data_IF_512007602428
#
_entry.id   IF_512007602428
#
_cell.length_a   1.000
_cell.length_b   1.000
_cell.length_c   1.000
_cell.angle_alpha   90.00
_cell.angle_beta   90.00
_cell.angle_gamma   90.00
#
_symmetry.space_group_name_H-M   'P 1'
#
loop_
_entity.id
_entity.type
_entity.pdbx_description
1 polymer ?
#
# COMPACT_ATOMS: atom_id res chain seq x y z
N UNK A 1 -2.22 -7.60 -31.46
CA UNK A 1 -1.56 -9.00 -31.16
C UNK A 1 -1.94 -9.91 -32.01
N UNK A 2 -1.01 -10.65 -32.95
CA UNK A 2 -0.73 -11.51 -33.86
C UNK A 2 -0.58 -12.93 -32.87
N UNK A 3 -1.16 -14.32 -33.40
CA UNK A 3 -1.06 -15.36 -32.65
C UNK A 3 -2.23 -15.92 -32.55
N UNK A 4 -2.15 -16.86 -31.50
CA UNK A 4 -1.12 -17.40 -31.04
C UNK A 4 0.10 -18.48 -32.03
N UNK A 5 1.12 -18.64 -31.41
CA UNK A 5 2.05 -19.53 -32.02
C UNK A 5 2.74 -20.35 -31.38
N UNK A 6 3.00 -21.83 -31.80
CA UNK A 6 3.33 -22.71 -30.75
C UNK A 6 5.07 -22.92 -31.42
N UNK A 7 5.38 -22.75 -30.29
CA UNK A 7 7.22 -23.25 -30.34
C UNK A 7 7.69 -24.18 -29.05
N UNK A 8 8.98 -25.02 -28.93
CA UNK A 8 9.64 -25.73 -28.25
C UNK A 8 10.47 -24.58 -27.86
N UNK A 9 9.92 -24.44 -25.95
CA UNK A 9 11.08 -23.73 -25.55
C UNK A 9 12.27 -24.32 -25.24
N UNK A 10 13.07 -23.63 -25.68
CA UNK A 10 14.49 -24.41 -25.59
C UNK A 10 15.23 -24.54 -24.20
N UNK A 11 14.55 -24.15 -23.27
CA UNK A 11 15.40 -24.45 -21.71
C UNK A 11 14.56 -25.72 -21.20
N UNK A 12 12.94 -26.25 -21.68
CA UNK A 12 12.08 -26.99 -21.16
C UNK A 12 12.04 -28.04 -22.02
N UNK A 13 11.96 -27.62 -23.23
CA UNK A 13 11.77 -28.88 -24.56
C UNK A 13 10.52 -29.05 -25.00
N UNK A 14 9.73 -28.16 -24.00
CA UNK A 14 7.92 -28.48 -24.25
C UNK A 14 7.43 -27.55 -25.16
N UNK A 15 6.48 -27.95 -25.74
CA UNK A 15 5.61 -27.07 -26.66
C UNK A 15 4.92 -25.98 -25.84
N UNK A 16 5.20 -24.97 -26.40
CA UNK A 16 4.40 -23.51 -25.80
C UNK A 16 3.55 -22.61 -26.63
N UNK A 17 2.65 -22.68 -26.43
CA UNK A 17 1.82 -21.19 -26.75
C UNK A 17 2.32 -19.92 -26.40
N UNK A 18 2.71 -18.76 -27.78
CA UNK A 18 2.67 -17.42 -27.63
C UNK A 18 1.86 -16.29 -28.47
N UNK A 19 1.53 -15.10 -27.74
CA UNK A 19 0.88 -14.71 -28.29
C UNK A 19 1.92 -12.83 -28.62
N UNK A 20 1.50 -12.51 -29.78
CA UNK A 20 2.47 -11.74 -30.40
C UNK A 20 3.28 -12.30 -31.36
N UNK A 21 3.31 -10.97 -32.40
CA UNK A 21 4.14 -10.93 -33.39
C UNK A 21 5.65 -10.69 -33.63
N UNK A 22 6.56 -11.79 -33.53
CA UNK A 22 7.98 -11.62 -33.07
C UNK A 22 8.73 -10.94 -33.99
N UNK A 23 7.97 -10.61 -35.69
CA UNK A 23 8.77 -8.98 -36.12
C UNK A 23 8.31 -7.92 -35.80
N UNK A 24 7.42 -7.26 -34.76
CA UNK A 24 7.17 -6.19 -34.69
C UNK A 24 7.55 -5.73 -33.11
N UNK A 25 7.94 -4.89 -33.20
CA UNK A 25 8.92 -3.88 -32.46
C UNK A 25 7.55 -3.32 -31.06
N UNK A 26 7.29 -3.48 -29.69
CA UNK A 26 6.09 -2.31 -28.99
C UNK A 26 7.28 -1.68 -28.30
N UNK A 27 6.84 -0.46 -28.54
CA UNK A 27 7.78 0.45 -27.27
C UNK A 27 6.69 0.02 -25.61
N UNK A 28 7.45 -0.21 -25.01
CA UNK A 28 6.95 0.16 -23.53
C UNK A 28 7.11 1.04 -22.90
N UNK A 29 6.62 2.06 -22.25
CA UNK A 29 7.13 3.16 -21.61
C UNK A 29 7.42 3.07 -20.27
N UNK A 30 7.69 2.16 -19.62
CA UNK A 30 7.77 1.55 -18.61
C UNK A 30 6.93 0.66 -18.29
N UNK A 31 7.07 0.44 -16.71
CA UNK A 31 6.39 -0.48 -16.07
C UNK A 31 4.75 0.24 -14.88
N UNK A 32 3.61 -0.27 -15.24
CA UNK A 32 2.61 0.81 -14.27
C UNK A 32 2.78 0.08 -12.88
N UNK A 33 3.79 -0.58 -12.98
CA UNK A 33 4.12 -1.01 -11.05
C UNK A 33 5.32 -0.35 -10.51
N UNK A 34 6.32 -0.25 -11.88
CA UNK A 34 7.11 0.38 -11.07
C UNK A 34 8.29 -1.11 -11.06
N UNK A 35 7.84 -2.04 -11.22
CA UNK A 35 8.62 -3.25 -10.46
C UNK A 35 9.28 -3.83 -11.67
N UNK A 36 9.38 -3.52 -13.19
CA UNK A 36 9.52 -3.98 -14.60
C UNK A 36 10.64 -2.92 -14.81
N UNK A 37 11.94 -3.32 -14.81
CA UNK A 37 13.17 -2.02 -15.37
C UNK A 37 14.25 -3.44 -15.99
N UNK A 38 15.18 -2.74 -17.04
CA UNK A 38 16.23 -3.40 -17.09
C UNK A 38 17.49 -2.35 -16.53
N UNK A 39 17.75 -3.34 -15.98
CA UNK A 39 19.43 -2.68 -15.16
C UNK A 39 20.66 -3.49 -16.01
N UNK A 40 21.63 -2.55 -16.20
CA UNK A 40 22.71 -2.89 -16.62
C UNK A 40 24.08 -2.13 -15.23
N UNK A 41 24.80 -3.74 -15.16
CA UNK A 41 25.61 -3.38 -14.33
C UNK A 41 27.10 -3.87 -14.51
N UNK A 42 27.91 -2.69 -14.70
CA UNK A 42 29.25 -3.31 -15.21
C UNK A 42 30.80 -2.65 -14.33
N UNK A 43 31.54 -2.43 -15.18
CA UNK A 43 33.05 -2.65 -14.29
C UNK A 43 32.78 -0.96 -14.51
N UNK A 44 33.88 -0.61 -13.23
CA UNK A 44 33.67 0.97 -12.25
C UNK A 44 32.67 1.25 -11.86
N UNK A 45 31.88 0.74 -11.07
CA UNK A 45 30.91 0.66 -10.87
C UNK A 45 29.13 1.68 -11.84
N UNK A 46 29.51 1.16 -12.94
CA UNK A 46 28.46 1.46 -13.65
C UNK A 46 26.99 0.28 -13.24
N UNK A 47 25.58 0.99 -13.02
CA UNK A 47 24.71 0.75 -12.52
C UNK A 47 23.20 1.93 -13.23
N UNK A 48 23.39 1.42 -14.07
CA UNK A 48 22.09 2.21 -15.17
C UNK A 48 21.01 0.93 -15.25
N UNK A 49 19.48 2.16 -14.76
CA UNK A 49 18.08 1.55 -15.11
C UNK A 49 17.34 2.38 -15.73
N UNK A 50 16.72 1.21 -16.54
CA UNK A 50 15.51 2.15 -17.21
C UNK A 50 14.19 1.52 -16.81
N UNK A 51 13.14 2.11 -17.37
CA UNK A 51 11.73 1.43 -17.40
C UNK A 51 11.54 1.71 -18.70
N UNK A 52 12.18 2.97 -18.89
CA UNK A 52 11.66 2.63 -20.62
C UNK A 52 12.55 1.93 -21.63
N UNK A 53 12.00 1.16 -22.63
CA UNK A 53 12.49 0.11 -23.13
C UNK A 53 11.23 -0.39 -24.47
N UNK A 54 12.06 -0.72 -25.40
CA UNK A 54 11.28 -1.72 -26.46
C UNK A 54 11.28 -3.21 -26.32
N UNK A 55 10.53 -3.59 -26.37
CA UNK A 55 10.82 -4.98 -26.05
C UNK A 55 9.64 -6.06 -27.32
N UNK A 56 10.80 -6.64 -28.07
CA UNK A 56 10.00 -7.65 -29.00
C UNK A 56 10.32 -8.71 -29.12
N UNK A 57 9.12 -9.38 -29.23
CA UNK A 57 9.30 -11.17 -28.67
C UNK A 57 7.49 -11.31 -28.70
N UNK A 58 7.23 -12.75 -28.17
CA UNK A 58 6.40 -13.18 -27.79
C UNK A 58 5.55 -13.63 -26.80
N UNK A 59 4.43 -13.15 -26.06
CA UNK A 59 3.94 -12.93 -24.84
C UNK A 59 3.13 -14.56 -24.70
N UNK A 60 3.85 -15.02 -23.52
CA UNK A 60 3.44 -16.29 -22.78
C UNK A 60 2.50 -16.25 -22.79
N UNK A 61 1.63 -17.86 -22.95
CA UNK A 61 0.67 -17.97 -22.77
C UNK A 61 0.61 -19.14 -21.34
N UNK A 62 1.32 -18.61 -20.77
CA UNK A 62 1.73 -19.43 -19.52
C UNK A 62 0.63 -18.59 -18.05
N UNK A 63 -0.25 -19.30 -17.42
CA UNK A 63 -0.99 -19.08 -16.53
C UNK A 63 -0.34 -18.10 -15.56
N UNK A 64 -0.65 -16.63 -14.95
CA UNK A 64 -0.47 -16.07 -14.24
C UNK A 64 -1.56 -15.30 -13.14
N UNK A 65 -1.32 -15.28 -12.00
CA UNK A 65 -1.88 -14.83 -11.12
C UNK A 65 -1.61 -13.37 -11.54
N UNK A 66 -2.79 -12.19 -11.30
CA UNK A 66 -2.70 -10.70 -11.56
C UNK A 66 -1.98 -10.46 -10.83
N UNK A 67 -0.64 -9.56 -10.78
CA UNK A 67 0.22 -8.94 -9.78
C UNK A 67 -0.82 -7.56 -9.16
N UNK A 68 -0.57 -8.33 -7.49
CA UNK A 68 -0.97 -7.15 -6.88
C UNK A 68 -0.38 -6.88 -5.38
N UNK A 69 -0.27 -5.53 -5.03
CA UNK A 69 0.30 -5.31 -3.78
C UNK A 69 -0.92 -4.27 -2.65
N UNK A 70 -1.03 -4.67 -1.66
CA UNK A 70 -1.81 -3.78 -0.82
C UNK A 70 -0.72 -3.03 -0.43
N UNK A 71 -1.81 -1.64 -0.35
CA UNK A 71 -0.64 -0.05 0.07
C UNK A 71 -1.37 -0.01 1.43
N UNK A 72 -2.86 0.06 1.41
CA UNK A 72 -3.31 0.66 2.59
C UNK A 72 -4.81 0.16 3.17
N UNK A 73 -5.61 -0.35 3.97
CA UNK A 73 -6.49 -0.37 4.26
C UNK A 73 -6.85 -0.08 5.94
N UNK A 74 -7.28 1.11 5.87
CA UNK A 74 -8.24 1.93 6.70
C UNK A 74 -9.38 2.26 7.19
N UNK A 75 -9.92 2.51 8.67
CA UNK A 75 -11.08 2.84 8.72
C UNK A 75 -11.14 4.15 9.97
N UNK A 76 -12.61 4.88 8.88
CA UNK A 76 -12.44 5.70 10.14
C UNK A 76 -13.74 5.93 11.04
N UNK A 77 -14.02 6.10 12.15
CA UNK A 77 -15.62 6.40 12.53
C UNK A 77 -15.30 7.83 13.49
N UNK A 78 -16.74 8.61 13.15
CA UNK A 78 -17.01 10.24 13.74
C UNK A 78 -17.42 9.97 14.85
N UNK A 79 -17.32 10.95 15.96
CA UNK A 79 -18.32 11.00 17.25
C UNK A 79 -19.18 12.45 16.41
N UNK A 80 -20.08 11.29 17.36
CA UNK A 80 -21.37 12.41 17.54
C UNK A 80 -22.31 12.69 16.70
N UNK A 81 -22.08 11.41 15.81
CA UNK A 81 -23.79 11.02 14.83
C UNK A 81 -24.28 9.72 15.66
N UNK A 82 -26.06 9.61 15.75
CA UNK A 82 -26.61 8.79 16.34
C UNK A 82 -26.02 7.19 16.26
N UNK A 83 -25.60 6.92 15.01
CA UNK A 83 -24.97 5.63 14.17
C UNK A 83 -23.32 5.59 14.29
N UNK A 84 -22.59 4.73 14.64
CA UNK A 84 -21.28 5.17 14.16
C UNK A 84 -21.30 4.79 12.62
N UNK A 85 -21.08 5.90 12.11
CA UNK A 85 -20.84 5.77 10.58
C UNK A 85 -19.00 5.22 10.84
N UNK A 86 -18.87 4.64 10.10
CA UNK A 86 -17.92 4.10 10.10
C UNK A 86 -17.65 3.52 8.26
N UNK A 87 -16.46 4.83 7.78
CA UNK A 87 -15.91 4.53 6.52
C UNK A 87 -14.48 3.57 6.17
N UNK A 88 -14.17 2.73 5.14
CA UNK A 88 -13.09 2.08 4.64
C UNK A 88 -12.60 3.25 3.65
N UNK A 89 -10.89 3.07 3.64
CA UNK A 89 -10.66 3.47 2.45
C UNK A 89 -9.80 2.26 2.65
N UNK A 90 -9.68 2.01 0.78
CA UNK A 90 -9.15 0.92 0.34
C UNK A 90 -8.01 1.38 -0.93
N UNK A 91 -6.83 1.20 -0.86
CA UNK A 91 -6.04 1.74 -1.76
C UNK A 91 -4.53 0.36 -2.15
N UNK A 92 -4.46 -0.07 -3.23
CA UNK A 92 -3.58 -1.41 -3.91
C UNK A 92 -3.30 -0.57 -5.13
N UNK A 93 -2.12 -1.09 -5.15
CA UNK A 93 -1.34 -1.58 -6.91
C UNK A 93 -2.04 -2.88 -7.35
N UNK A 94 -2.45 -2.33 -8.60
CA UNK A 94 -2.75 -3.40 -9.79
C UNK A 94 -2.79 -2.76 -11.14
N UNK A 95 -2.69 -3.70 -12.21
CA UNK A 95 -2.54 -3.46 -13.30
C UNK A 95 -3.51 -2.57 -13.54
N UNK A 96 -3.52 -1.38 -14.84
CA UNK A 96 -4.44 -0.18 -14.83
C UNK A 96 -5.32 -0.62 -15.92
N UNK A 97 -6.33 0.19 -16.48
CA UNK A 97 -7.59 -0.62 -17.11
C UNK A 97 -7.05 -1.08 -18.25
N UNK A 98 -6.96 -2.22 -18.92
CA UNK A 98 -8.74 -3.07 -18.68
C UNK A 98 -8.93 -3.95 -17.35
N UNK A 99 -7.85 -3.82 -16.54
CA UNK A 99 -8.04 -4.75 -15.35
C UNK A 99 -8.98 -3.72 -14.47
N UNK A 100 -9.72 -5.24 -13.76
CA UNK A 100 -10.49 -4.13 -12.80
C UNK A 100 -10.12 -4.61 -11.38
N UNK A 101 -10.56 -4.15 -10.23
CA UNK A 101 -10.67 -4.33 -8.96
C UNK A 101 -11.94 -4.12 -7.98
N UNK A 102 -11.65 -5.31 -6.88
CA UNK A 102 -13.00 -4.89 -6.24
C UNK A 102 -12.92 -5.46 -4.82
N UNK A 103 -13.38 -4.94 -4.01
CA UNK A 103 -13.61 -4.77 -2.81
C UNK A 103 -14.77 -5.90 -2.43
N UNK A 104 -14.57 -7.12 -2.59
CA UNK A 104 -15.67 -8.43 -2.16
C UNK A 104 -16.63 -8.49 -0.95
N UNK A 105 -15.73 -7.93 0.12
CA UNK A 105 -16.61 -7.70 2.07
C UNK A 105 -17.48 -7.07 1.72
N UNK A 106 -17.70 -5.64 0.94
CA UNK A 106 -18.54 -4.75 0.73
C UNK A 106 -19.75 -5.51 0.14
N UNK A 107 -21.04 -4.83 0.24
CA UNK A 107 -22.70 -5.72 0.08
C UNK A 107 -23.18 -4.06 -0.13
N UNK A 108 -23.18 -3.87 -1.40
CA UNK A 108 -22.80 -4.98 -2.39
C UNK A 108 -21.87 -4.48 -2.65
N UNK A 109 -20.41 -5.47 -3.86
CA UNK A 109 -19.59 -5.63 -4.00
C UNK A 109 -18.98 -4.17 -4.72
N UNK A 110 -18.14 -3.88 -4.15
CA UNK A 110 -17.61 -2.11 -4.17
C UNK A 110 -16.43 -2.24 -5.94
N UNK A 111 -16.70 -1.47 -6.80
CA UNK A 111 -15.26 -1.72 -7.48
C UNK A 111 -14.48 -0.42 -6.92
N UNK A 112 -13.04 -0.32 -6.94
CA UNK A 112 -12.02 0.32 -7.19
C UNK A 112 -11.88 1.25 -8.36
N UNK A 113 -11.67 2.57 -8.46
CA UNK A 113 -11.22 3.60 -9.28
C UNK A 113 -9.90 3.79 -9.37
N UNK A 114 -9.13 3.29 -10.29
CA UNK A 114 -7.80 4.31 -10.93
C UNK A 114 -7.58 5.44 -11.02
N UNK A 115 -6.34 6.03 -10.44
CA UNK A 115 -6.29 7.00 -10.14
C UNK A 115 -5.63 7.60 -11.42
N UNK A 116 -5.04 6.99 -12.08
CA UNK A 116 -3.77 8.36 -12.52
C UNK A 116 -3.07 7.18 -13.93
N UNK A 117 -3.80 6.10 -14.21
CA UNK A 117 -2.86 5.51 -14.95
C UNK A 117 -1.77 4.47 -14.93
N UNK A 118 -1.15 4.33 -13.91
CA UNK A 118 -0.28 3.77 -13.09
C UNK A 118 -0.73 3.28 -12.02
N UNK A 119 -1.41 2.33 -11.88
CA UNK A 119 -2.46 1.36 -11.44
C UNK A 119 -2.56 1.49 -9.99
N UNK A 120 -2.73 2.84 -9.49
CA UNK A 120 -3.13 3.03 -8.17
C UNK A 120 -4.79 3.11 -8.23
N UNK A 121 -5.27 2.12 -7.58
CA UNK A 121 -6.60 1.64 -7.32
C UNK A 121 -6.71 2.21 -6.09
N UNK A 122 -8.34 2.85 -5.71
CA UNK A 122 -8.95 3.14 -4.18
C UNK A 122 -10.17 2.51 -4.66
N UNK A 123 -10.85 2.90 -3.31
CA UNK A 123 -12.48 3.01 -2.80
C UNK A 123 -12.44 3.49 -1.52
N UNK A 124 -13.85 3.85 -1.45
CA UNK A 124 -14.02 4.31 -0.01
C UNK A 124 -15.87 4.11 -0.11
N UNK A 125 -15.71 2.47 1.02
CA UNK A 125 -17.22 2.15 1.26
C UNK A 125 -18.10 3.25 1.46
N UNK A 126 -18.95 3.09 1.21
CA UNK A 126 -20.58 3.66 2.55
C UNK A 126 -20.11 3.90 3.57
N UNK A 127 -20.95 4.09 4.68
CA UNK A 127 -20.98 3.78 5.63
C UNK A 127 -21.51 2.42 5.98
N UNK A 128 -20.46 1.98 7.11
CA UNK A 128 -21.06 0.32 7.03
C UNK A 128 -20.38 0.63 9.04
N UNK A 129 -21.76 0.44 9.68
CA UNK A 129 -21.82 0.20 11.12
C UNK A 129 -20.70 -0.93 11.90
N UNK A 130 -20.28 -1.95 11.55
CA UNK A 130 -20.10 -3.12 11.21
C UNK A 130 -18.37 -3.32 10.65
N UNK A 131 -17.44 -3.36 11.21
CA UNK A 131 -16.36 -2.97 11.02
C UNK A 131 -15.53 -4.53 10.98
N UNK A 132 -15.53 -5.08 9.66
CA UNK A 132 -14.60 -6.68 9.15
C UNK A 132 -13.27 -6.56 9.98
N UNK A 133 -12.85 -7.26 10.71
CA UNK A 133 -10.73 -7.29 10.32
C UNK A 133 -10.25 -7.37 9.63
N UNK A 134 -10.67 -8.02 8.31
CA UNK A 134 -9.77 -7.63 7.23
C UNK A 134 -10.73 -7.63 6.12
N UNK A 135 -10.34 -6.98 4.83
CA UNK A 135 -11.18 -7.05 3.58
C UNK A 135 -10.44 -7.45 2.65
N UNK A 136 -11.30 -8.50 1.64
CA UNK A 136 -11.02 -9.19 0.82
C UNK A 136 -11.50 -8.31 -0.49
N UNK A 137 -10.18 -7.89 -1.03
CA UNK A 137 -9.50 -7.03 -2.59
C UNK A 137 -9.66 -8.15 -3.63
N UNK A 138 -9.94 -8.32 -4.86
CA UNK A 138 -9.88 -9.16 -5.93
C UNK A 138 -9.39 -8.17 -7.66
N UNK A 139 -8.56 -8.56 -7.57
CA UNK A 139 -7.56 -7.74 -9.04
C UNK A 139 -7.79 -8.54 -10.01
N UNK A 140 -8.49 -8.44 -10.98
CA UNK A 140 -8.71 -9.28 -12.18
C UNK A 140 -8.52 -8.59 -13.72
N UNK A 141 -6.91 -9.37 -14.21
CA UNK A 141 -6.12 -8.74 -15.72
C UNK A 141 -6.70 -9.22 -17.03
N UNK A 142 -7.60 -10.52 -16.71
CA UNK A 142 -7.61 -11.39 -17.83
C UNK A 142 -8.52 -10.73 -19.20
N UNK A 143 -8.94 -9.30 -19.36
CA UNK A 143 -9.27 -8.83 -20.63
C UNK A 143 -8.13 -8.02 -21.17
N UNK A 144 -6.82 -7.89 -20.33
CA UNK A 144 -5.85 -7.33 -21.03
C UNK A 144 -4.71 -8.51 -21.51
N UNK A 145 -4.90 -10.00 -20.95
CA UNK A 145 -4.10 -10.72 -20.48
C UNK A 145 -4.80 -12.17 -20.59
N UNK A 146 -5.50 -12.55 -22.09
CA UNK A 146 -5.94 -13.96 -21.09
C UNK A 146 -6.14 -15.22 -20.46
N UNK A 147 -4.42 -14.81 -20.46
CA UNK A 147 -3.98 -16.24 -19.70
C UNK A 147 -3.49 -15.61 -18.09
N UNK A 148 -3.89 -14.59 -17.71
CA UNK A 148 -4.38 -14.03 -16.16
C UNK A 148 -5.55 -14.64 -15.50
N UNK A 149 -5.13 -14.77 -14.36
CA UNK A 149 -5.62 -15.57 -13.29
C UNK A 149 -6.62 -14.27 -12.32
N UNK A 150 -7.64 -14.72 -11.61
CA UNK A 150 -7.45 -13.18 -11.04
C UNK A 150 -6.92 -13.50 -9.60
N UNK A 151 -6.64 -12.87 -8.42
CA UNK A 151 -5.87 -12.41 -7.72
C UNK A 151 -6.57 -11.66 -6.38
N UNK A 152 -6.96 -12.69 -5.22
CA UNK A 152 -7.75 -11.77 -4.14
C UNK A 152 -6.64 -11.97 -2.91
N UNK A 153 -6.03 -11.11 -2.15
CA UNK A 153 -5.81 -10.64 -1.27
C UNK A 153 -6.71 -10.29 0.11
N UNK A 154 -6.11 -10.84 0.88
CA UNK A 154 -6.87 -10.45 2.71
C UNK A 154 -5.80 -9.21 2.98
N UNK A 155 -6.68 -8.25 3.70
CA UNK A 155 -6.00 -7.02 3.81
C UNK A 155 -6.56 -6.90 5.23
N UNK A 156 -6.28 -6.55 6.34
CA UNK A 156 -6.07 -5.94 7.62
C UNK A 156 -6.64 -4.49 7.65
N UNK A 157 -7.73 -4.47 8.19
CA UNK A 157 -8.72 -3.29 8.36
C UNK A 157 -8.01 -2.36 9.71
N UNK A 158 -7.18 -1.45 10.03
CA UNK A 158 -6.57 -0.64 10.50
C UNK A 158 -7.74 0.27 10.56
N UNK A 159 -7.23 1.52 11.94
CA UNK A 159 -6.90 2.65 11.83
C UNK A 159 -5.95 3.51 11.48
N UNK A 160 -6.18 4.85 10.96
CA UNK A 160 -5.37 5.64 10.35
C UNK A 160 -4.80 6.39 11.50
N UNK A 161 -3.50 6.72 12.12
CA UNK A 161 -2.44 7.02 12.84
C UNK A 161 -1.97 8.07 12.32
N UNK A 162 -2.31 9.10 12.72
CA UNK A 162 -1.23 10.70 11.99
C UNK A 162 -1.02 10.89 13.53
N UNK A 163 0.88 11.63 13.43
CA UNK A 163 1.28 12.45 14.34
C UNK A 163 1.41 13.71 13.95
N UNK A 164 0.86 14.36 14.23
CA UNK A 164 0.73 15.98 14.18
C UNK A 164 2.05 16.64 14.63
N UNK A 165 2.94 16.23 15.83
CA UNK A 165 3.59 16.50 16.46
C UNK A 165 4.88 15.60 17.14
N UNK A 166 5.95 15.90 17.03
CA UNK A 166 6.73 15.18 16.90
C UNK A 166 8.25 16.11 17.54
N UNK A 167 8.30 16.62 18.72
CA UNK A 167 9.32 17.60 19.37
C UNK A 167 10.27 17.65 20.08
N UNK A 168 11.44 17.87 20.22
CA UNK A 168 12.30 17.28 21.74
C UNK A 168 12.89 18.93 21.81
N UNK A 169 12.59 19.44 23.33
CA UNK A 169 13.00 20.49 23.71
C UNK A 169 14.06 20.54 24.13
N UNK A 170 15.46 20.89 24.16
CA UNK A 170 16.84 21.16 23.79
C UNK A 170 16.86 22.15 25.69
N UNK A 171 16.25 22.87 26.35
CA UNK A 171 16.33 23.35 27.26
C UNK A 171 15.29 22.56 28.55
N UNK A 172 14.42 22.08 27.82
CA UNK A 172 13.81 21.10 29.39
C UNK A 172 14.47 19.46 29.12
N UNK A 173 14.80 18.72 28.00
CA UNK A 173 14.68 17.70 27.68
C UNK A 173 13.63 17.00 27.61
N UNK A 174 12.99 17.54 27.08
CA UNK A 174 11.78 16.42 27.12
C UNK A 174 11.21 16.49 25.71
N UNK A 175 10.65 15.02 25.84
CA UNK A 175 10.38 14.87 24.10
C UNK A 175 8.55 14.65 24.17
N UNK A 176 8.01 15.91 23.61
CA UNK A 176 6.53 16.03 23.16
C UNK A 176 5.86 15.83 21.73
N UNK A 177 5.04 14.13 21.66
CA UNK A 177 4.73 13.40 20.83
C UNK A 177 2.88 14.27 20.85
N UNK A 178 2.13 14.55 19.56
CA UNK A 178 0.87 14.69 19.72
C UNK A 178 0.61 13.50 18.01
N UNK A 179 -0.37 12.93 18.59
CA UNK A 179 -1.10 11.92 17.61
C UNK A 179 -2.76 11.73 17.44
N UNK A 180 -3.25 11.51 16.54
CA UNK A 180 -4.56 11.60 16.45
C UNK A 180 -4.83 10.16 15.72
N UNK A 181 -5.90 9.06 16.27
CA UNK A 181 -6.39 8.40 15.06
C UNK A 181 -7.99 8.11 14.72
N UNK A 182 -8.15 7.90 14.01
CA UNK A 182 -9.56 7.79 12.84
C UNK A 182 -10.82 7.31 13.32
N UNK A 183 -10.43 6.61 14.62
CA UNK A 183 -11.73 6.51 15.48
C UNK A 183 -11.53 7.14 16.66
N UNK A 184 -12.85 7.97 16.02
CA UNK A 184 -13.47 9.39 16.79
C UNK A 184 -14.37 8.73 17.95
N UNK A 185 -14.88 7.66 17.89
CA UNK A 185 -15.68 7.02 18.17
C UNK A 185 -15.66 6.14 19.51
N UNK A 186 -14.59 5.22 19.45
CA UNK A 186 -14.00 4.33 20.42
C UNK A 186 -12.48 4.78 19.97
N UNK A 187 -11.77 5.44 20.98
CA UNK A 187 -10.55 6.31 20.43
C UNK A 187 -9.36 4.91 20.99
N UNK A 188 -8.91 4.17 20.39
CA UNK A 188 -8.10 2.91 20.75
C UNK A 188 -6.58 3.78 21.48
N UNK A 189 -5.60 3.34 22.20
CA UNK A 189 -4.55 3.43 23.28
C UNK A 189 -3.42 3.46 21.64
N UNK A 190 -3.17 4.45 22.55
CA UNK A 190 -1.85 4.98 21.37
C UNK A 190 -0.36 4.54 22.36
N UNK A 191 0.91 3.99 21.53
CA UNK A 191 2.22 3.83 22.06
C UNK A 191 3.16 4.15 21.04
N UNK A 192 4.01 4.86 22.36
CA UNK A 192 5.05 5.49 21.10
C UNK A 192 6.31 4.14 20.74
N UNK A 193 7.15 4.25 20.22
CA UNK A 193 8.26 3.60 20.30
C UNK A 193 9.48 4.54 19.28
N UNK A 194 10.92 4.34 19.97
CA UNK A 194 11.91 5.28 19.35
C UNK A 194 11.39 4.17 17.77
N UNK A 195 12.73 4.76 17.07
CA UNK A 195 12.85 4.16 15.95
C UNK A 195 13.59 2.80 15.58
N UNK A 196 13.87 2.46 16.79
CA UNK A 196 14.84 1.18 17.42
C UNK A 196 14.00 0.05 17.97
N UNK A 197 12.60 1.00 18.25
CA UNK A 197 11.97 -0.03 18.17
C UNK A 197 11.84 0.36 20.65
N UNK A 198 12.89 0.60 20.66
CA UNK A 198 12.34 1.19 22.34
C UNK A 198 11.53 1.58 22.81
N UNK A 199 10.12 1.34 23.47
CA UNK A 199 9.19 2.08 24.34
C UNK A 199 9.97 3.08 24.83
N UNK A 200 8.94 4.17 24.93
CA UNK A 200 8.74 5.79 25.00
C UNK A 200 8.01 5.44 25.88
N UNK A 201 6.35 5.12 25.34
CA UNK A 201 4.98 5.13 26.65
C UNK A 201 3.88 5.10 25.54
N UNK A 202 2.82 5.25 26.54
CA UNK A 202 1.53 4.83 25.97
C UNK A 202 1.36 6.84 25.93
N UNK A 203 0.40 7.54 24.98
CA UNK A 203 -0.21 8.40 24.81
C UNK A 203 -1.21 8.63 25.76
N UNK A 204 -1.71 10.28 26.15
CA UNK A 204 -2.79 9.93 27.24
C UNK A 204 -3.45 10.82 26.67
N UNK A 205 -5.06 11.10 26.85
CA UNK A 205 -6.29 12.09 26.62
C UNK A 205 -7.49 10.71 26.42
N UNK A 206 -8.42 11.50 26.45
CA UNK A 206 -9.53 10.80 25.99
C UNK A 206 -10.39 10.85 24.52
N UNK A 207 -9.77 11.45 23.97
CA UNK A 207 -10.68 11.24 22.52
C UNK A 207 -9.69 10.91 21.36
N UNK A 208 -9.97 11.36 19.99
CA UNK A 208 -8.91 10.63 18.91
C UNK A 208 -7.57 11.31 19.09
N UNK A 209 -7.38 12.60 19.57
CA UNK A 209 -6.40 13.11 19.98
C UNK A 209 -5.52 12.88 21.26
N UNK A 210 -4.26 12.50 21.23
CA UNK A 210 -3.12 12.24 22.02
C UNK A 210 -1.89 12.88 22.67
N UNK A 211 -1.66 12.99 23.55
CA UNK A 211 -0.08 13.28 23.47
C UNK A 211 0.89 13.06 24.80
N UNK A 212 2.04 12.59 24.09
CA UNK A 212 3.03 12.29 25.43
C UNK A 212 4.07 13.53 25.61
N UNK A 213 3.87 13.23 27.16
CA UNK A 213 5.25 14.24 27.21
C UNK A 213 5.93 14.03 27.94
N UNK A 214 7.04 13.35 28.07
CA UNK A 214 8.55 12.55 28.41
C UNK A 214 9.14 12.95 28.45
N UNK A 215 10.41 13.36 29.25
CA UNK A 215 11.76 13.51 29.89
C UNK A 215 12.79 12.36 29.01
N UNK A 216 13.56 12.51 27.73
CA UNK A 216 14.30 11.67 27.31
C UNK A 216 15.91 12.54 27.47
N UNK A 217 17.09 11.90 28.60
CA UNK A 217 17.87 11.59 28.29
C UNK A 217 19.16 10.76 28.19
N UNK A 218 20.25 10.96 27.40
CA UNK A 218 21.08 12.21 27.51
C UNK A 218 20.66 12.90 25.91
N UNK A 219 19.95 12.17 24.68
CA UNK A 219 19.66 12.73 23.34
C UNK A 219 18.31 11.59 22.83
N UNK A 220 17.64 12.70 22.15
CA UNK A 220 16.27 12.27 21.63
C UNK A 220 16.44 11.24 20.27
N UNK A 221 15.40 10.58 20.27
CA UNK A 221 15.60 9.44 19.16
C UNK A 221 15.42 10.03 18.19
N UNK A 222 15.99 10.06 17.13
CA UNK A 222 15.55 10.56 15.72
C UNK A 222 14.42 10.58 14.82
N UNK A 223 13.93 9.50 15.56
CA UNK A 223 12.44 9.01 14.95
C UNK A 223 11.53 8.26 16.14
N UNK A 224 10.30 8.63 15.81
CA UNK A 224 9.42 8.03 16.95
C UNK A 224 7.90 7.52 15.82
N UNK A 225 7.49 6.43 16.31
CA UNK A 225 6.79 5.34 16.05
C UNK A 225 5.63 5.58 17.02
N UNK A 226 4.32 5.33 16.05
CA UNK A 226 3.27 5.76 17.49
C UNK A 226 2.60 4.71 16.64
N UNK A 227 1.94 3.57 17.22
CA UNK A 227 1.15 2.15 16.97
C UNK A 227 -0.54 2.33 17.79
N UNK A 228 -1.10 2.38 17.15
CA UNK A 228 -2.76 1.92 17.57
C UNK A 228 -2.96 0.46 18.48
N UNK A 229 -3.61 0.61 19.70
CA UNK A 229 -4.23 -0.86 19.47
C UNK A 229 -5.15 -1.45 18.22
N UNK A 230 -5.72 -0.61 17.54
CA UNK A 230 -6.26 -1.32 16.22
C UNK A 230 -5.75 -1.54 15.05
N UNK A 231 -4.12 -1.54 15.16
CA UNK A 231 -2.96 -1.56 14.44
C UNK A 231 -2.43 -0.22 13.48
N UNK A 232 -3.90 0.39 13.83
CA UNK A 232 -2.83 1.55 12.83
C UNK A 232 -1.11 2.23 13.32
N UNK A 233 -0.61 2.39 12.48
CA UNK A 233 1.14 3.13 12.96
C UNK A 233 1.35 4.24 11.83
N UNK A 234 1.71 4.61 12.80
CA UNK A 234 2.98 6.63 12.35
C UNK A 234 3.81 6.41 12.17
N UNK A 235 5.53 7.10 12.03
CA UNK A 235 6.08 6.91 12.29
C UNK A 235 6.71 8.94 11.62
N UNK A 236 7.51 9.27 12.51
CA UNK A 236 7.50 10.73 11.69
C UNK A 236 9.13 10.87 12.71
N UNK A 237 9.73 11.69 11.65
CA UNK A 237 11.18 12.31 12.41
C UNK A 237 11.07 13.37 13.67
N UNK A 238 12.24 13.41 14.21
CA UNK A 238 11.97 13.90 15.74
C UNK A 238 12.48 15.45 15.23
N UNK A 239 11.74 16.54 15.38
CA UNK A 239 12.02 17.81 15.42
C UNK A 239 12.96 18.31 16.80
N UNK A 240 14.21 19.40 16.53
CA UNK A 240 14.61 19.74 17.63
C UNK A 240 13.88 21.02 17.71
N UNK A 241 14.10 21.92 18.99
CA UNK A 241 13.74 23.02 19.57
C UNK A 241 14.30 23.46 20.68
N UNK A 242 14.43 24.87 20.47
CA UNK A 242 15.09 25.43 21.63
C UNK A 242 14.14 25.80 23.04
#
# INVERSE_FOLDING_TARGET
VNGPYTETNPVTGQAEQFVGDPNLSEAFTGSPFNTNYIRIEGPNGLDLRTTVMAISGKLSTVVRPTPMISERSTYSRKAGESAPVAQQDVFVMAPPPPATVTLDSNSPVLNLTEADTTGHWYAQSSTNPTLPSSLQVTADNHLAIPSSTPTTLSMPLTDLVVISQAQYSLNSGQLTIVASTSDETSPPVLTATSGTGAAIGALSGDGAEKILSTGITPIPPAKVTVTSSNGGTDTEEVVIVQ
#
